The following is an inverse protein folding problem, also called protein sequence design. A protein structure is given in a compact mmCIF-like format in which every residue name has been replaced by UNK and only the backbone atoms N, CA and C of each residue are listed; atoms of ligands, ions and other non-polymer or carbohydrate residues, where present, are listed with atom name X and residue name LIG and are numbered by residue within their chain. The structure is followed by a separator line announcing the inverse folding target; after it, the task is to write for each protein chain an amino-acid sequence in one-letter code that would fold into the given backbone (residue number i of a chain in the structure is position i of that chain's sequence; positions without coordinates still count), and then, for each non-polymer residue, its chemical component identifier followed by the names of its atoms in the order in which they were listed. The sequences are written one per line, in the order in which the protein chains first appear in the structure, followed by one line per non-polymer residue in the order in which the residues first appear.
data_IF_416101534495
#
_entry.id   IF_416101534495
#
_cell.length_a   1.000
_cell.length_b   1.000
_cell.length_c   1.000
_cell.angle_alpha   90.00
_cell.angle_beta   90.00
_cell.angle_gamma   90.00
#
_symmetry.space_group_name_H-M   'P 1'
#
loop_
_entity.id
_entity.type
_entity.pdbx_description
1 polymer ?
#
# COMPACT_ATOMS: atom_id res chain seq x y z
N UNK A 1 5.07 -29.73 0.49
CA UNK A 1 5.04 -30.68 1.13
C UNK A 1 6.42 -31.71 1.81
N UNK A 2 6.92 -31.90 1.02
CA UNK A 2 8.13 -32.31 1.29
C UNK A 2 9.36 -32.31 1.56
N UNK A 3 9.48 -31.08 1.10
CA UNK A 3 10.69 -29.80 1.88
C UNK A 3 10.03 -29.50 3.17
N UNK A 4 8.99 -29.28 3.39
CA UNK A 4 8.53 -28.62 4.53
C UNK A 4 8.40 -29.66 5.99
N UNK A 5 8.22 -30.78 5.32
CA UNK A 5 8.01 -31.85 6.14
C UNK A 5 9.97 -32.53 6.69
N UNK A 6 10.77 -32.38 5.60
CA UNK A 6 11.95 -32.28 6.14
C UNK A 6 12.78 -31.31 7.27
N UNK A 7 12.08 -29.87 6.70
CA UNK A 7 12.60 -29.18 7.38
C UNK A 7 12.64 -29.42 8.74
N UNK A 8 10.98 -30.00 9.15
CA UNK A 8 10.29 -30.24 10.46
C UNK A 8 10.89 -31.10 11.01
N UNK A 9 11.45 -32.36 10.25
CA UNK A 9 12.39 -33.65 11.21
C UNK A 9 13.56 -32.62 10.90
N UNK A 10 14.51 -31.83 10.25
CA UNK A 10 15.90 -31.55 11.18
C UNK A 10 15.66 -30.44 12.21
N UNK A 11 14.45 -29.46 12.39
CA UNK A 11 14.20 -28.80 13.23
C UNK A 11 13.99 -29.99 14.10
N UNK A 12 13.72 -31.29 14.97
CA UNK A 12 13.12 -32.19 15.57
C UNK A 12 14.60 -32.36 15.96
N UNK A 13 15.41 -32.93 15.24
CA UNK A 13 17.04 -33.36 15.92
C UNK A 13 17.74 -32.18 16.41
N UNK A 14 17.72 -31.05 15.81
CA UNK A 14 18.76 -29.92 15.91
C UNK A 14 18.30 -28.33 16.30
N UNK A 15 16.95 -28.48 16.11
CA UNK A 15 16.56 -27.34 16.78
C UNK A 15 16.75 -27.28 18.52
N UNK A 16 16.34 -25.65 18.36
CA UNK A 16 16.53 -24.95 19.90
C UNK A 16 15.66 -24.80 20.55
N UNK A 17 15.10 -24.40 21.52
CA UNK A 17 14.28 -23.52 22.21
C UNK A 17 14.17 -22.74 21.79
N UNK A 18 13.13 -21.72 21.05
CA UNK A 18 12.57 -20.66 20.91
C UNK A 18 12.61 -19.27 21.93
N UNK A 19 14.10 -18.68 21.67
CA UNK A 19 13.78 -17.02 23.13
C UNK A 19 11.86 -16.91 23.29
N UNK A 20 11.60 -17.17 23.84
CA UNK A 20 10.22 -16.06 24.72
C UNK A 20 10.81 -14.73 24.73
N UNK A 21 9.95 -14.01 23.84
CA UNK A 21 10.29 -12.37 23.56
C UNK A 21 8.93 -11.99 24.38
N UNK A 22 9.12 -10.80 25.11
CA UNK A 22 7.64 -10.09 25.39
C UNK A 22 7.47 -9.25 24.07
N UNK A 23 5.77 -9.62 23.96
CA UNK A 23 5.62 -8.79 22.35
C UNK A 23 4.86 -7.20 22.56
N UNK A 24 5.19 -6.53 22.21
CA UNK A 24 5.01 -4.95 22.45
C UNK A 24 3.45 -4.97 22.25
N UNK A 25 2.53 -4.78 22.95
CA UNK A 25 0.99 -4.51 23.48
C UNK A 25 0.18 -3.17 23.51
N UNK A 26 -0.29 -2.88 22.27
CA UNK A 26 -1.17 -1.12 22.68
C UNK A 26 -2.27 -1.98 24.06
N UNK A 27 -2.20 -0.60 24.87
CA UNK A 27 -3.09 -0.77 26.20
C UNK A 27 -4.48 -0.61 25.33
N UNK A 28 -5.33 -1.71 26.25
CA UNK A 28 -6.83 -1.80 25.81
C UNK A 28 -7.47 -1.01 25.96
N UNK A 29 -7.54 -0.01 26.51
CA UNK A 29 -8.07 1.11 27.45
C UNK A 29 -8.05 2.15 26.28
N UNK A 30 -6.49 2.37 25.82
CA UNK A 30 -6.20 3.49 25.09
C UNK A 30 -7.13 2.58 23.60
N UNK A 31 -7.33 1.55 22.78
CA UNK A 31 -7.71 0.95 21.80
C UNK A 31 -9.00 1.21 21.93
N UNK A 32 -9.67 1.28 23.13
CA UNK A 32 -11.36 1.45 22.77
C UNK A 32 -11.60 2.50 22.66
N UNK A 33 -11.10 3.47 23.69
CA UNK A 33 -11.35 5.34 23.68
C UNK A 33 -11.21 6.43 22.01
N UNK A 34 -9.82 5.24 21.40
CA UNK A 34 -9.51 5.75 19.97
C UNK A 34 -10.21 5.03 19.04
N UNK A 35 -10.85 3.86 19.46
CA UNK A 35 -11.99 3.38 18.49
C UNK A 35 -13.20 3.96 18.57
N UNK A 36 -13.75 4.75 19.77
CA UNK A 36 -14.92 4.84 19.92
C UNK A 36 -15.19 6.74 19.21
N UNK A 37 -13.30 7.39 19.67
CA UNK A 37 -13.59 8.73 18.69
C UNK A 37 -13.73 8.25 17.26
N UNK A 38 -12.65 7.56 16.65
CA UNK A 38 -12.17 7.32 15.27
C UNK A 38 -13.54 6.58 13.97
N UNK A 39 -14.05 5.77 14.77
CA UNK A 39 -14.65 4.84 13.88
C UNK A 39 -15.75 5.68 13.24
N UNK A 40 -16.52 6.25 13.54
CA UNK A 40 -17.61 6.94 13.38
C UNK A 40 -17.33 8.03 12.12
N UNK A 41 -16.00 8.62 12.39
CA UNK A 41 -15.79 9.92 11.53
C UNK A 41 -14.90 8.82 10.38
N UNK A 42 -14.44 8.18 10.42
CA UNK A 42 -13.57 7.06 9.38
C UNK A 42 -14.75 6.68 8.71
N UNK A 43 -15.94 5.79 8.75
CA UNK A 43 -16.82 5.50 8.13
C UNK A 43 -17.58 6.85 7.05
N UNK A 44 -17.69 7.86 7.60
CA UNK A 44 -17.83 9.29 6.66
C UNK A 44 -16.93 9.47 5.83
N UNK A 45 -15.72 9.47 6.08
CA UNK A 45 -14.24 9.45 4.64
C UNK A 45 -14.61 8.68 3.50
N UNK A 46 -15.61 7.16 3.49
CA UNK A 46 -15.64 6.60 2.23
C UNK A 46 -17.01 6.90 1.48
N UNK A 47 -17.83 7.55 2.34
CA UNK A 47 -19.31 8.57 1.83
C UNK A 47 -18.55 9.42 0.30
N UNK A 48 -17.08 10.33 0.72
CA UNK A 48 -16.68 11.49 0.12
C UNK A 48 -16.62 10.61 -1.39
N UNK A 49 -16.82 11.26 -2.74
CA UNK A 49 -16.33 11.23 -3.90
C UNK A 49 -15.25 11.15 -4.33
N UNK A 50 -14.60 10.70 -5.07
CA UNK A 50 -13.09 11.30 -5.84
C UNK A 50 -11.80 10.67 -4.95
N UNK A 51 -11.19 10.35 -5.44
CA UNK A 51 -10.19 9.64 -4.62
C UNK A 51 -9.05 10.81 -3.89
N UNK A 52 -8.58 11.70 -4.56
CA UNK A 52 -7.57 13.07 -3.73
C UNK A 52 -8.91 13.42 -2.49
N UNK A 53 -9.74 13.70 -2.60
CA UNK A 53 -10.60 14.11 -1.80
C UNK A 53 -10.89 13.21 -0.61
N UNK A 54 -11.09 11.89 -1.24
CA UNK A 54 -11.81 10.83 0.23
C UNK A 54 -9.82 10.70 0.99
N UNK A 55 -8.51 10.43 0.16
CA UNK A 55 -7.44 10.61 1.39
C UNK A 55 -7.28 11.98 1.96
N UNK A 56 -8.03 12.80 1.26
CA UNK A 56 -7.85 14.22 2.57
C UNK A 56 -8.66 14.08 3.49
N UNK A 57 -9.94 13.99 3.29
CA UNK A 57 -11.28 13.40 4.35
C UNK A 57 -10.49 12.52 5.51
N UNK A 58 -9.44 10.94 5.04
CA UNK A 58 -8.83 10.48 6.00
C UNK A 58 -7.49 10.69 6.54
N UNK A 59 -7.42 11.66 6.28
CA UNK A 59 -5.63 12.82 6.31
C UNK A 59 -6.24 13.00 7.89
N UNK A 60 -7.57 14.25 7.54
CA UNK A 60 -7.75 14.81 8.17
C UNK A 60 -8.52 14.62 9.57
N UNK A 61 -9.06 13.35 9.33
CA UNK A 61 -9.39 12.22 10.73
C UNK A 61 -8.73 12.12 11.55
N UNK A 62 -7.52 11.44 10.80
CA UNK A 62 -6.30 10.81 11.24
C UNK A 62 -5.24 11.60 12.23
N UNK A 63 -5.57 13.00 11.55
CA UNK A 63 -5.04 14.43 12.02
C UNK A 63 -5.49 14.38 13.36
N UNK A 64 -6.93 14.60 13.28
CA UNK A 64 -7.37 15.38 14.38
C UNK A 64 -7.80 14.17 15.43
N UNK A 65 -7.87 13.20 15.34
CA UNK A 65 -7.24 12.26 16.24
C UNK A 65 -6.41 11.91 16.93
N UNK A 66 -5.23 12.26 16.25
CA UNK A 66 -4.20 12.25 16.90
C UNK A 66 -3.64 13.50 17.74
N UNK A 67 -4.27 14.54 17.24
CA UNK A 67 -4.02 15.68 18.01
C UNK A 67 -5.23 16.04 18.80
N UNK A 68 -6.30 15.42 19.28
CA UNK A 68 -7.15 15.20 20.63
C UNK A 68 -6.50 14.12 21.49
N UNK A 69 -5.71 12.89 21.08
CA UNK A 69 -5.21 12.43 22.22
C UNK A 69 -4.16 12.85 22.72
N UNK A 70 -3.31 13.77 21.73
CA UNK A 70 -2.20 14.39 22.27
C UNK A 70 -2.49 15.81 23.20
N UNK A 71 -3.73 16.07 23.33
CA UNK A 71 -4.15 16.74 24.17
C UNK A 71 -4.58 16.46 25.74
N UNK A 72 -5.61 15.58 25.31
CA UNK A 72 -5.63 14.71 26.61
C UNK A 72 -4.41 14.25 27.21
N UNK A 73 -3.29 13.86 26.50
CA UNK A 73 -2.33 13.26 27.37
C UNK A 73 -0.94 14.21 27.25
N UNK A 74 -1.29 15.16 27.04
CA UNK A 74 -0.03 16.32 27.32
C UNK A 74 0.68 16.68 28.33
N UNK A 75 0.37 16.17 29.62
CA UNK A 75 1.15 15.92 30.87
C UNK A 75 2.40 14.65 30.76
N UNK A 76 1.59 13.60 30.47
CA UNK A 76 2.29 12.07 30.59
C UNK A 76 3.56 11.88 29.97
N UNK A 77 4.33 11.09 30.89
CA UNK A 77 5.84 11.22 30.87
C UNK A 77 5.99 10.37 29.21
N UNK A 78 5.07 9.78 28.97
CA UNK A 78 5.08 8.77 27.78
C UNK A 78 4.61 9.10 26.35
N UNK A 79 4.33 10.33 26.42
CA UNK A 79 3.61 11.02 25.30
C UNK A 79 3.45 10.82 24.29
N UNK A 80 4.46 10.82 23.68
CA UNK A 80 5.20 9.98 22.04
C UNK A 80 4.91 8.66 21.78
N UNK A 81 5.24 8.19 23.31
CA UNK A 81 4.77 6.52 22.97
C UNK A 81 3.15 6.30 22.40
N UNK A 82 2.34 7.06 23.56
CA UNK A 82 0.87 7.01 23.22
C UNK A 82 0.75 7.42 21.99
N UNK A 83 1.33 8.60 21.51
CA UNK A 83 1.01 9.33 20.03
C UNK A 83 1.40 8.03 19.15
N UNK A 84 2.43 7.31 19.23
CA UNK A 84 2.94 6.03 18.16
C UNK A 84 1.89 4.92 18.30
N UNK A 85 1.46 4.90 18.79
CA UNK A 85 0.28 3.51 19.15
C UNK A 85 -1.37 4.06 18.85
N UNK A 86 -1.41 5.39 19.22
CA UNK A 86 -2.39 6.53 18.33
C UNK A 86 -2.31 6.17 17.24
N UNK A 87 -1.66 6.53 16.43
CA UNK A 87 -1.35 6.49 14.80
C UNK A 87 -1.32 5.02 14.67
N UNK A 88 -0.91 3.78 15.16
CA UNK A 88 -0.89 2.38 14.43
C UNK A 88 -2.29 2.38 14.70
N UNK A 89 -3.32 2.48 15.83
CA UNK A 89 -4.75 2.47 15.93
C UNK A 89 -5.39 2.85 14.86
N UNK A 90 -5.23 4.06 14.58
CA UNK A 90 -6.05 4.65 13.84
C UNK A 90 -6.04 3.85 12.32
N UNK A 91 -4.70 3.73 11.74
CA UNK A 91 -4.04 2.92 11.07
C UNK A 91 -5.02 1.75 10.79
N UNK A 92 -4.95 0.62 11.70
CA UNK A 92 -5.94 -0.59 11.71
C UNK A 92 -6.91 -0.33 12.11
N UNK A 93 -7.62 0.54 12.17
CA UNK A 93 -9.24 0.98 12.02
C UNK A 93 -9.31 1.24 10.86
N UNK A 94 -8.68 2.57 10.03
CA UNK A 94 -9.16 2.48 8.81
C UNK A 94 -9.04 1.38 7.67
N UNK A 95 -8.15 0.51 8.03
CA UNK A 95 -8.33 -0.96 7.51
C UNK A 95 -9.65 -1.59 7.94
N UNK A 96 -9.94 -1.73 8.77
CA UNK A 96 -10.74 -2.49 9.44
C UNK A 96 -11.93 -2.08 8.68
N UNK A 97 -12.34 -0.61 8.84
CA UNK A 97 -13.34 -0.27 8.30
C UNK A 97 -14.04 -0.46 6.76
N UNK A 98 -12.84 -0.53 5.85
CA UNK A 98 -12.50 -0.89 4.59
C UNK A 98 -12.76 -1.95 4.27
N UNK A 99 -12.73 -3.26 5.40
CA UNK A 99 -13.04 -4.43 5.41
C UNK A 99 -14.43 -4.56 5.42
N UNK A 100 -14.88 -4.03 6.37
CA UNK A 100 -16.10 -3.74 6.73
C UNK A 100 -17.21 -3.41 5.75
N UNK A 101 -17.03 -2.45 4.88
CA UNK A 101 -17.13 -1.88 3.72
C UNK A 101 -17.52 -3.07 3.11
N UNK A 102 -16.27 -3.78 2.68
CA UNK A 102 -16.33 -5.27 1.57
C UNK A 102 -17.37 -6.25 2.27
N UNK A 103 -17.25 -6.34 3.08
CA UNK A 103 -17.29 -7.88 3.71
C UNK A 103 -19.25 -7.80 4.21
N UNK A 104 -19.54 -6.41 4.86
CA UNK A 104 -20.78 -6.87 5.24
C UNK A 104 -21.78 -6.00 4.48
N UNK A 105 -21.32 -4.53 3.59
CA UNK A 105 -22.16 -3.50 2.63
C UNK A 105 -22.12 -3.93 0.96
N UNK A 106 -20.91 -4.97 0.77
CA UNK A 106 -20.78 -5.42 -0.25
C UNK A 106 -20.47 -4.17 -1.28
N UNK A 107 -19.97 -3.07 -1.25
CA UNK A 107 -19.30 -1.48 -1.59
C UNK A 107 -18.02 -1.51 -1.22
N UNK A 108 -17.17 -1.14 -2.40
CA UNK A 108 -15.42 -0.54 -2.45
C UNK A 108 -15.34 0.54 -1.86
N UNK A 109 -14.48 1.09 -1.39
CA UNK A 109 -14.25 2.30 -0.94
C UNK A 109 -14.05 3.44 -2.09
N UNK A 110 -14.09 2.79 -2.94
CA UNK A 110 -14.39 4.19 -4.15
C UNK A 110 -15.95 4.03 -4.98
N UNK A 111 -16.77 3.23 -4.19
CA UNK A 111 -18.39 3.34 -4.39
C UNK A 111 -19.35 2.93 -5.85
N UNK A 112 -17.69 1.49 -6.39
CA UNK A 112 -18.04 0.52 -7.19
C UNK A 112 -18.47 -0.89 -6.26
N UNK A 113 -19.29 -1.10 -7.38
CA UNK A 113 -19.68 -2.77 -6.89
C UNK A 113 -19.06 -3.97 -7.15
N UNK A 114 -19.08 -4.76 -5.92
CA UNK A 114 -17.71 -5.94 -6.33
C UNK A 114 -17.45 -6.66 -7.64
N UNK A 115 -18.46 -6.43 -8.95
CA UNK A 115 -17.68 -7.39 -10.08
C UNK A 115 -17.46 -5.55 -11.07
N UNK A 116 -17.68 -4.62 -10.69
CA UNK A 116 -17.69 -3.57 -11.16
C UNK A 116 -16.17 -2.92 -11.74
N UNK A 117 -15.79 -3.50 -12.99
CA UNK A 117 -14.31 -3.16 -13.62
C UNK A 117 -14.30 -1.35 -13.42
N UNK A 118 -13.24 -0.81 -13.09
CA UNK A 118 -12.78 0.67 -13.89
C UNK A 118 -12.59 0.87 -14.87
N UNK A 119 -13.34 2.10 -15.61
CA UNK A 119 -12.79 2.06 -16.71
C UNK A 119 -11.47 2.29 -17.48
N UNK A 120 -11.30 1.19 -18.72
CA UNK A 120 -10.23 1.20 -19.27
C UNK A 120 -10.16 1.99 -20.26
N UNK A 121 -8.84 2.64 -21.11
CA UNK A 121 -9.21 3.22 -22.35
C UNK A 121 -7.57 3.19 -22.73
N UNK A 122 -7.50 2.52 -24.03
CA UNK A 122 -6.30 2.23 -24.65
C UNK A 122 -6.56 3.29 -25.71
N UNK A 123 -4.85 4.20 -26.26
CA UNK A 123 -4.70 4.67 -27.25
C UNK A 123 -3.33 4.64 -27.37
N UNK A 124 -3.37 4.24 -28.72
CA UNK A 124 -1.75 3.56 -29.51
C UNK A 124 -1.28 4.93 -30.32
N UNK A 125 0.04 5.28 -31.04
CA UNK A 125 0.64 5.69 -31.82
C UNK A 125 0.44 7.44 -31.39
N UNK A 126 0.57 7.64 -30.17
CA UNK A 126 0.12 8.95 -30.51
C UNK A 126 1.44 10.18 -29.98
N UNK A 127 2.58 9.50 -29.93
CA UNK A 127 3.95 9.98 -30.25
C UNK A 127 4.47 9.82 -31.76
N UNK A 128 4.34 10.92 -32.55
CA UNK A 128 4.91 10.45 -33.95
C UNK A 128 6.40 10.48 -34.34
N UNK A 129 7.32 10.00 -33.59
CA UNK A 129 8.78 10.24 -33.64
C UNK A 129 9.39 9.15 -32.90
N UNK A 130 8.43 8.10 -32.36
CA UNK A 130 8.54 6.89 -31.43
C UNK A 130 8.35 5.90 -32.50
N UNK A 131 9.11 4.77 -32.53
CA UNK A 131 9.18 3.41 -33.48
C UNK A 131 7.42 2.90 -32.38
N UNK A 132 7.10 3.02 -31.38
CA UNK A 132 5.84 2.93 -30.74
C UNK A 132 5.44 3.58 -29.29
N UNK A 133 3.91 3.66 -29.47
CA UNK A 133 3.71 4.75 -28.45
C UNK A 133 1.97 4.15 -27.70
N UNK A 134 1.90 3.94 -26.72
CA UNK A 134 0.29 3.91 -26.17
C UNK A 134 0.13 4.78 -24.95
N UNK A 135 -0.73 5.30 -24.82
CA UNK A 135 -1.44 5.05 -23.32
C UNK A 135 -2.58 4.69 -23.34
N UNK A 136 -2.31 4.67 -21.70
CA UNK A 136 -3.06 2.90 -20.95
C UNK A 136 -4.15 4.24 -20.16
N UNK A 137 -5.49 4.00 -19.83
CA UNK A 137 -6.10 4.50 -18.92
C UNK A 137 -6.61 3.98 -17.97
N UNK A 138 -6.75 4.05 -16.31
CA UNK A 138 -7.70 2.89 -15.28
C UNK A 138 -8.43 4.00 -14.84
N UNK A 139 -9.37 4.46 -14.53
CA UNK A 139 -10.18 5.53 -14.02
C UNK A 139 -9.22 6.24 -14.08
N UNK A 140 -8.71 7.01 -13.13
CA UNK A 140 -7.59 8.35 -12.92
C UNK A 140 -6.43 7.91 -13.21
N UNK A 141 -5.72 6.87 -13.52
CA UNK A 141 -4.70 6.63 -13.41
C UNK A 141 -4.23 6.17 -14.90
N UNK A 142 -2.88 6.78 -15.45
CA UNK A 142 -2.74 6.95 -17.06
C UNK A 142 -0.91 6.85 -16.93
N UNK A 143 -0.82 5.91 -17.96
CA UNK A 143 0.31 5.35 -18.35
C UNK A 143 0.64 5.81 -20.02
N UNK A 144 1.57 6.74 -20.24
CA UNK A 144 2.17 6.36 -21.35
C UNK A 144 3.37 5.65 -21.50
N UNK A 145 3.24 4.23 -22.36
CA UNK A 145 4.27 4.07 -22.73
C UNK A 145 5.16 4.09 -24.01
N UNK A 146 6.17 4.23 -24.18
CA UNK A 146 7.04 4.44 -25.40
C UNK A 146 7.61 2.96 -25.77
N UNK A 147 8.18 2.59 -26.91
CA UNK A 147 8.48 1.80 -27.36
C UNK A 147 10.11 2.46 -28.31
N UNK A 148 11.19 1.74 -28.21
CA UNK A 148 11.91 1.97 -29.25
C UNK A 148 13.26 0.20 -29.73
N UNK A 149 13.02 0.30 -30.97
CA UNK A 149 13.76 -0.72 -31.48
C UNK A 149 14.89 -0.20 -31.92
N UNK A 150 15.89 -1.36 -31.61
CA UNK A 150 17.26 -1.37 -31.98
C UNK A 150 17.88 -2.47 -32.77
N UNK A 151 19.28 -2.19 -33.72
CA UNK A 151 19.94 -3.38 -34.24
C UNK A 151 19.95 -4.60 -33.44
N UNK A 152 20.41 -5.68 -33.87
CA UNK A 152 20.31 -6.61 -33.26
C UNK A 152 21.49 -6.64 -32.42
N UNK A 153 23.14 -5.66 -32.97
CA UNK A 153 24.24 -5.46 -32.18
C UNK A 153 24.19 -4.44 -30.96
N UNK A 154 22.80 -3.67 -30.64
CA UNK A 154 22.74 -2.96 -29.79
C UNK A 154 22.16 -3.57 -28.40
N UNK A 155 21.91 -4.98 -28.12
CA UNK A 155 21.77 -5.20 -27.25
C UNK A 155 22.63 -4.71 -25.85
N UNK A 156 22.16 -5.10 -24.60
CA UNK A 156 22.86 -5.05 -23.60
C UNK A 156 24.04 -5.83 -23.12
N UNK A 157 25.39 -5.80 -23.00
CA UNK A 157 26.21 -6.70 -22.67
C UNK A 157 26.31 -6.68 -21.13
N UNK A 158 26.20 -7.64 -20.50
CA UNK A 158 25.90 -8.26 -19.16
C UNK A 158 27.13 -8.91 -18.65
N UNK A 159 28.20 -8.40 -18.02
CA UNK A 159 29.38 -8.15 -17.36
C UNK A 159 29.40 -8.78 -16.05
N UNK A 160 28.75 -10.10 -16.01
CA UNK A 160 28.50 -10.63 -14.60
C UNK A 160 29.03 -11.89 -14.41
N UNK A 161 28.83 -12.67 -13.14
CA UNK A 161 28.91 -14.17 -13.12
C UNK A 161 27.37 -14.29 -13.15
N UNK A 162 26.80 -14.22 -13.92
CA UNK A 162 25.47 -15.33 -14.88
C UNK A 162 26.03 -15.63 -16.00
N UNK A 163 25.32 -16.32 -16.20
CA UNK A 163 24.78 -17.46 -17.30
C UNK A 163 24.55 -16.67 -18.81
N UNK A 164 24.15 -15.65 -18.20
CA UNK A 164 23.49 -14.40 -19.69
C UNK A 164 23.93 -13.81 -20.32
N UNK A 165 24.84 -13.69 -20.99
CA UNK A 165 26.07 -12.61 -21.53
C UNK A 165 24.92 -11.30 -21.98
N UNK A 166 24.08 -11.30 -22.59
CA UNK A 166 23.40 -10.18 -23.30
C UNK A 166 22.14 -9.92 -22.61
N UNK A 167 21.43 -8.82 -22.63
CA UNK A 167 19.92 -8.52 -22.49
C UNK A 167 19.51 -8.02 -23.82
N UNK A 168 18.78 -8.43 -24.69
CA UNK A 168 18.02 -7.82 -25.70
C UNK A 168 16.40 -6.85 -25.37
N UNK A 169 15.76 -7.55 -23.90
CA UNK A 169 14.66 -6.75 -23.73
C UNK A 169 14.77 -6.12 -22.54
N UNK A 170 14.67 -4.63 -22.58
CA UNK A 170 14.77 -4.12 -21.40
C UNK A 170 13.23 -3.38 -21.14
N UNK A 171 12.92 -3.00 -19.78
CA UNK A 171 11.52 -2.03 -19.64
C UNK A 171 12.19 -1.58 -18.50
N UNK A 172 12.20 0.25 -18.46
CA UNK A 172 12.34 0.64 -17.49
C UNK A 172 10.99 1.91 -16.97
N UNK A 173 10.50 2.51 -15.97
CA UNK A 173 10.04 3.33 -15.61
C UNK A 173 10.59 4.53 -14.92
N UNK A 174 10.06 6.02 -16.07
CA UNK A 174 10.29 6.63 -15.24
C UNK A 174 9.00 7.60 -14.29
N UNK A 175 9.65 8.02 -12.92
CA UNK A 175 8.93 8.26 -12.17
C UNK A 175 9.31 10.18 -11.94
N UNK A 176 8.31 10.63 -12.70
CA UNK A 176 8.63 12.53 -12.20
C UNK A 176 8.77 12.67 -10.91
N UNK A 177 9.36 12.53 -10.33
CA UNK A 177 9.83 13.09 -8.67
C UNK A 177 9.97 14.35 -8.64
N UNK A 178 9.45 15.38 -8.67
CA UNK A 178 9.89 16.83 -8.52
C UNK A 178 10.12 16.96 -7.17
N UNK A 179 11.81 16.89 -7.39
CA UNK A 179 12.88 17.10 -6.20
C UNK A 179 12.80 18.82 -5.92
N UNK A 180 11.91 19.34 -5.30
CA UNK A 180 11.82 20.49 -4.61
C UNK A 180 12.68 20.45 -3.27
#
# INVERSE_FOLDING_TARGET
KKLCKFQSDIVSEVGQEKVTVDLASIDKELEGQVRQYATANMFKCFDVKGKLAQYEAISNVKESTIGHFAEIYAGNINVESIIKDVKKLVDKIEGECVRDLITKKNVRPDGRAMDEIRPLKAEVDILPRTHGSAVFTRGETQALATTTLGALNEHQILDGLGLEDTKRFKIGRASCRERV
#
